data_IF_001829584993
#
_entry.id   IF_001829584993
#
_cell.length_a   1.000
_cell.length_b   1.000
_cell.length_c   1.000
_cell.angle_alpha   90.00
_cell.angle_beta   90.00
_cell.angle_gamma   90.00
#
_symmetry.space_group_name_H-M   'P 1'
#
loop_
_entity.id
_entity.type
_entity.pdbx_description
1 polymer ?
#
# COMPACT_ATOMS: atom_id res chain seq x y z
N UNK A 1 21.18 -5.66 5.98
CA UNK A 1 20.65 -4.77 7.64
C UNK A 1 19.43 -5.30 8.24
N UNK A 2 18.11 -4.82 6.83
CA UNK A 2 16.96 -5.08 7.96
C UNK A 2 16.55 -6.12 7.60
N UNK A 3 17.10 -6.98 7.07
CA UNK A 3 16.68 -8.29 6.93
C UNK A 3 16.66 -9.24 8.44
N UNK A 4 18.24 -8.87 8.78
CA UNK A 4 18.44 -9.54 9.90
C UNK A 4 17.90 -9.46 11.19
N UNK A 5 17.52 -8.10 11.09
CA UNK A 5 16.72 -7.60 12.30
C UNK A 5 15.16 -8.03 12.68
N UNK A 6 14.22 -8.18 10.96
CA UNK A 6 13.11 -8.65 11.27
C UNK A 6 12.75 -9.76 11.16
N UNK A 7 13.93 -10.42 9.89
CA UNK A 7 13.60 -12.06 9.82
C UNK A 7 14.36 -12.88 10.89
N UNK A 8 15.72 -12.70 10.55
CA UNK A 8 16.65 -13.55 11.29
C UNK A 8 16.28 -13.07 12.72
N UNK A 9 15.89 -12.53 13.62
CA UNK A 9 15.78 -12.55 15.09
C UNK A 9 15.31 -13.62 15.40
N UNK A 10 15.23 -14.53 16.50
CA UNK A 10 14.69 -15.56 16.66
C UNK A 10 13.99 -14.85 18.24
N UNK A 11 14.76 -13.69 18.70
CA UNK A 11 14.47 -13.76 20.60
C UNK A 11 13.70 -12.53 20.52
N UNK A 12 13.93 -11.69 19.57
CA UNK A 12 13.05 -10.54 19.38
C UNK A 12 11.40 -10.88 19.62
N UNK A 13 10.57 -9.94 20.30
CA UNK A 13 9.10 -9.95 20.29
C UNK A 13 8.15 -9.86 19.05
N UNK A 14 7.08 -10.61 18.46
CA UNK A 14 6.35 -10.39 17.69
C UNK A 14 6.00 -8.78 17.52
N UNK A 15 5.48 -8.35 18.34
CA UNK A 15 5.27 -7.22 18.12
C UNK A 15 6.12 -5.77 17.61
N UNK A 16 6.89 -6.37 18.61
CA UNK A 16 8.75 -4.99 18.15
C UNK A 16 8.72 -5.62 16.58
N UNK A 17 8.74 -6.62 15.88
CA UNK A 17 8.69 -6.89 14.36
C UNK A 17 7.67 -6.26 13.78
N UNK A 18 6.52 -6.33 14.24
CA UNK A 18 5.58 -5.87 13.31
C UNK A 18 5.37 -4.17 13.49
N UNK A 19 5.92 -3.94 14.86
CA UNK A 19 6.58 -2.51 14.37
C UNK A 19 7.28 -1.75 13.72
N UNK A 20 8.63 -2.65 13.58
CA UNK A 20 9.75 -2.20 12.28
C UNK A 20 9.25 -1.90 11.02
N UNK A 21 8.75 -3.31 10.70
CA UNK A 21 7.34 -3.36 9.89
C UNK A 21 6.55 -2.37 9.35
N UNK A 22 5.93 -1.99 10.15
CA UNK A 22 5.05 -0.72 9.99
C UNK A 22 5.86 0.80 10.04
N UNK A 23 7.10 0.67 10.51
CA UNK A 23 7.82 1.93 10.95
C UNK A 23 9.12 2.36 9.35
N UNK A 24 9.58 0.74 8.79
CA UNK A 24 10.65 0.83 8.12
C UNK A 24 10.34 0.27 6.91
N UNK A 25 9.61 -0.52 6.41
CA UNK A 25 8.85 -1.10 5.15
C UNK A 25 7.57 -0.74 4.74
N UNK A 26 6.45 -0.47 5.47
CA UNK A 26 5.41 0.41 4.93
C UNK A 26 5.54 1.71 4.83
N UNK A 27 6.48 2.81 5.10
CA UNK A 27 6.50 3.65 4.23
C UNK A 27 6.79 3.81 2.71
N UNK A 28 8.09 2.90 2.90
CA UNK A 28 8.36 2.78 0.86
C UNK A 28 7.08 1.95 0.49
N UNK A 29 6.50 1.07 0.51
CA UNK A 29 6.44 0.64 -0.37
C UNK A 29 4.40 1.42 -0.69
N UNK A 30 4.35 2.50 0.57
CA UNK A 30 3.49 3.51 0.59
C UNK A 30 3.65 4.21 -0.35
N UNK A 31 4.74 4.46 -0.13
CA UNK A 31 5.72 5.65 -1.52
C UNK A 31 5.38 4.72 -2.95
N UNK A 32 6.08 3.96 -2.90
CA UNK A 32 5.72 3.42 -4.21
C UNK A 32 3.79 3.27 -4.71
N UNK A 33 3.11 3.18 -3.78
CA UNK A 33 2.03 3.37 -4.11
C UNK A 33 1.44 4.39 -4.48
N UNK A 34 1.60 5.51 -4.14
CA UNK A 34 1.49 7.55 -4.30
C UNK A 34 2.00 7.27 -6.56
N UNK A 35 3.42 6.33 -6.42
CA UNK A 35 3.57 6.64 -7.15
C UNK A 35 3.50 5.94 -8.70
N UNK A 36 2.83 4.49 -8.46
CA UNK A 36 2.65 3.37 -8.87
C UNK A 36 1.36 2.48 -8.85
N UNK A 37 0.31 3.31 -7.59
CA UNK A 37 -1.12 3.24 -7.40
C UNK A 37 -2.00 3.08 -8.23
N UNK A 38 -1.72 4.17 -9.04
CA UNK A 38 -2.76 4.62 -10.55
C UNK A 38 -2.48 3.55 -11.61
N UNK A 39 -1.77 2.47 -11.71
CA UNK A 39 -0.89 1.76 -12.51
C UNK A 39 -1.71 0.29 -11.98
N UNK A 40 -2.01 -0.29 -12.99
CA UNK A 40 -2.61 -2.12 -12.93
C UNK A 40 -2.42 -2.47 -11.95
N UNK A 41 -3.45 -3.21 -11.70
CA UNK A 41 -3.47 -4.52 -10.61
C UNK A 41 -2.53 -5.44 -10.28
N UNK A 42 -1.87 -5.94 -11.67
CA UNK A 42 -1.05 -6.46 -11.47
C UNK A 42 0.52 -5.71 -10.48
N UNK A 43 0.91 -4.64 -10.80
CA UNK A 43 1.44 -3.98 -9.80
C UNK A 43 1.32 -3.83 -8.04
N UNK A 44 0.19 -3.33 -7.91
CA UNK A 44 -0.37 -3.82 -6.26
C UNK A 44 -0.33 -5.60 -6.15
N UNK A 45 -0.25 -6.11 -7.33
CA UNK A 45 -0.24 -7.70 -6.96
C UNK A 45 1.40 -8.26 -6.07
N UNK A 46 2.23 -7.36 -7.27
CA UNK A 46 3.91 -7.76 -6.88
C UNK A 46 4.03 -7.06 -5.32
N UNK A 47 3.27 -6.10 -4.55
CA UNK A 47 3.89 -5.23 -4.00
C UNK A 47 3.13 -5.85 -2.77
N UNK A 48 1.98 -6.77 -3.06
CA UNK A 48 0.78 -7.37 -1.90
C UNK A 48 1.60 -8.72 -1.60
N UNK A 49 2.27 -9.41 -2.88
CA UNK A 49 3.02 -10.74 -2.31
C UNK A 49 4.31 -10.50 -1.80
N UNK A 50 4.96 -9.05 -1.88
CA UNK A 50 6.32 -8.82 -0.68
C UNK A 50 5.96 -8.73 0.55
N UNK A 51 4.62 -8.24 0.77
CA UNK A 51 3.83 -7.88 2.03
C UNK A 51 3.61 -9.44 2.70
N UNK A 52 3.32 -10.12 1.88
CA UNK A 52 2.95 -11.53 2.68
C UNK A 52 4.20 -12.31 3.11
N UNK A 53 4.91 -12.27 2.11
CA UNK A 53 6.62 -13.28 2.18
C UNK A 53 7.22 -12.34 4.00
N UNK A 54 6.66 -10.96 3.92
CA UNK A 54 7.51 -10.32 4.87
C UNK A 54 6.80 -10.80 6.28
N UNK A 55 5.40 -10.97 6.22
CA UNK A 55 4.69 -10.74 6.96
C UNK A 55 4.97 -12.22 7.58
N UNK A 56 4.89 -13.30 6.70
CA UNK A 56 5.42 -14.91 7.10
C UNK A 56 6.25 -14.95 7.63
N UNK A 57 7.36 -14.32 7.36
CA UNK A 57 8.91 -14.44 7.67
C UNK A 57 8.77 -14.02 9.06
N UNK A 58 7.78 -12.69 9.51
CA UNK A 58 7.73 -12.01 10.78
C UNK A 58 7.45 -12.99 11.97
N UNK A 59 6.08 -13.49 11.53
CA UNK A 59 5.25 -14.91 12.39
C UNK A 59 5.80 -16.11 12.36
N UNK A 60 7.35 -16.29 10.99
CA UNK A 60 7.60 -17.52 11.07
C UNK A 60 6.24 -18.54 10.98
N UNK A 61 5.02 -18.14 9.90
CA UNK A 61 4.15 -19.35 9.68
C UNK A 61 4.80 -19.78 8.54
N UNK A 62 4.14 -21.28 8.89
CA UNK A 62 3.84 -22.58 7.77
C UNK A 62 3.55 -21.69 6.53
N UNK A 63 4.25 -22.35 5.51
CA UNK A 63 3.45 -22.03 3.72
C UNK A 63 1.61 -22.68 4.02
N UNK A 64 1.37 -23.87 4.47
CA UNK A 64 -0.24 -23.85 4.92
C UNK A 64 -1.53 -23.02 5.11
N UNK A 65 -0.33 -22.20 6.06
CA UNK A 65 -1.35 -20.98 6.59
C UNK A 65 -2.01 -20.09 5.97
N UNK A 66 -3.18 -20.03 5.51
CA UNK A 66 -3.30 -19.22 4.63
C UNK A 66 -3.15 -17.78 5.21
N UNK A 67 -2.84 -16.88 4.06
CA UNK A 67 -2.71 -15.36 4.14
C UNK A 67 -3.92 -14.87 4.42
N UNK A 68 -4.76 -14.84 4.44
CA UNK A 68 -6.44 -14.17 4.92
C UNK A 68 -5.96 -14.83 6.38
N UNK A 69 -5.70 -15.76 6.87
CA UNK A 69 -5.89 -16.07 8.65
C UNK A 69 -4.61 -14.85 9.01
N UNK A 70 -3.30 -15.08 7.91
CA UNK A 70 -2.52 -14.36 8.91
C UNK A 70 -3.13 -12.57 8.98
N UNK A 71 -3.36 -12.34 8.16
CA UNK A 71 -4.19 -10.59 7.68
C UNK A 71 -5.09 -10.73 8.52
N UNK A 72 -6.26 -11.28 9.16
CA UNK A 72 -6.78 -11.44 10.20
C UNK A 72 -6.14 -11.25 11.53
N UNK A 73 -5.44 -12.41 12.28
CA UNK A 73 -4.76 -12.84 13.21
C UNK A 73 -4.00 -10.90 13.58
N UNK A 74 -3.11 -10.85 12.64
CA UNK A 74 -2.26 -9.62 12.44
C UNK A 74 -2.67 -7.84 12.59
N UNK A 75 -4.33 -8.47 12.41
CA UNK A 75 -5.16 -7.19 12.14
C UNK A 75 -5.03 -6.39 10.99
N UNK A 76 -3.98 -6.17 9.96
CA UNK A 76 -3.76 -6.04 8.65
C UNK A 76 -4.71 -5.68 7.53
N UNK A 77 -4.94 -4.76 7.27
CA UNK A 77 -5.18 -4.61 5.73
C UNK A 77 -4.78 -4.92 4.85
N UNK A 78 -5.08 -5.16 3.49
CA UNK A 78 -4.74 -5.95 2.19
C UNK A 78 -4.14 -4.35 1.92
N UNK A 79 -3.23 -4.44 0.80
CA UNK A 79 -2.59 -3.56 -0.14
C UNK A 79 -3.17 -2.64 -0.83
N UNK A 80 -4.85 -3.28 -1.46
CA UNK A 80 -5.88 -2.87 -2.72
C UNK A 80 -6.36 -1.73 -1.03
N UNK A 81 -6.59 -2.15 -0.04
CA UNK A 81 -7.39 -1.65 1.05
C UNK A 81 -6.84 0.15 1.36
N UNK A 82 -5.37 -0.32 1.55
CA UNK A 82 -4.77 0.43 2.33
C UNK A 82 -4.91 1.58 0.59
N UNK A 83 -4.62 1.00 -0.58
CA UNK A 83 -4.14 1.94 -1.54
C UNK A 83 -5.67 2.85 -1.74
N UNK A 84 -7.34 1.96 -1.52
CA UNK A 84 -8.40 3.02 -1.84
C UNK A 84 -8.07 3.51 -0.74
N UNK A 85 -7.98 3.49 0.79
CA UNK A 85 -8.00 4.32 1.96
C UNK A 85 -6.88 5.54 1.61
N UNK A 86 -6.01 5.34 0.84
CA UNK A 86 -5.05 6.36 1.00
C UNK A 86 -5.45 7.47 -0.44
N UNK A 87 -6.02 6.96 -0.78
CA UNK A 87 -6.62 7.60 -2.45
C UNK A 87 -8.28 8.65 -2.16
N UNK A 88 -8.95 8.25 -0.98
CA UNK A 88 -9.87 8.54 -0.11
C UNK A 88 -9.21 10.01 0.49
N UNK A 89 -8.88 9.63 1.43
CA UNK A 89 -7.63 10.48 2.31
C UNK A 89 -7.23 11.71 1.01
N UNK A 90 -6.61 11.64 0.41
CA UNK A 90 -6.18 12.36 -0.83
C UNK A 90 -6.85 12.99 -1.37
N UNK A 91 -7.96 12.62 -2.02
CA UNK A 91 -9.32 13.64 -2.61
C UNK A 91 -9.88 14.62 -1.37
N UNK A 92 -10.38 13.48 -0.69
CA UNK A 92 -10.91 14.91 0.45
C UNK A 92 -9.83 16.05 0.61
N UNK A 93 -8.59 15.66 1.07
CA UNK A 93 -7.68 16.73 1.00
C UNK A 93 -7.92 17.97 -0.03
N UNK A 94 -7.80 17.19 -1.21
CA UNK A 94 -7.91 18.40 -2.52
C UNK A 94 -9.32 19.06 -2.48
N UNK A 95 -10.33 18.84 -2.31
CA UNK A 95 -11.43 19.97 -1.51
C UNK A 95 -11.28 20.83 -0.77
N UNK A 96 -10.44 20.47 0.52
CA UNK A 96 -10.04 21.53 1.97
C UNK A 96 -8.82 22.09 1.41
N UNK A 97 -8.28 22.27 0.18
CA UNK A 97 -7.06 22.94 -0.32
C UNK A 97 -7.14 24.31 -0.37
N UNK A 98 -6.01 25.05 -0.30
CA UNK A 98 -6.17 26.56 -0.43
C UNK A 98 -5.71 27.02 -1.41
N UNK A 99 -5.50 26.84 -2.40
CA UNK A 99 -5.25 26.65 -3.96
C UNK A 99 -6.76 26.53 -4.46
N UNK A 100 -7.21 27.02 -5.42
CA UNK A 100 -8.26 26.68 -6.05
C UNK A 100 -8.14 25.85 -7.04
N UNK A 101 -7.05 26.11 -8.69
CA UNK A 101 -6.53 24.99 -8.79
C UNK A 101 -6.42 23.89 -8.90
N UNK A 102 -6.27 23.15 -7.50
CA UNK A 102 -6.17 22.24 -6.82
C UNK A 102 -7.12 21.45 -6.66
N UNK A 103 -8.24 22.12 -5.87
CA UNK A 103 -9.92 22.10 -6.16
C UNK A 103 -10.50 21.59 -7.22
N UNK A 104 -10.29 22.28 -8.16
CA UNK A 104 -10.81 22.00 -9.48
C UNK A 104 -9.77 20.68 -10.23
N UNK A 105 -9.03 20.41 -10.07
CA UNK A 105 -8.46 18.87 -10.08
C UNK A 105 -8.85 17.74 -9.23
N UNK A 106 -9.69 18.18 -8.82
CA UNK A 106 -10.39 17.41 -7.75
C UNK A 106 -11.89 16.61 -8.28
N UNK A 107 -12.25 17.26 -9.31
CA UNK A 107 -13.81 17.10 -10.15
C UNK A 107 -13.57 15.89 -11.01
N UNK A 108 -14.52 14.89 -10.61
CA UNK A 108 -14.56 13.72 -11.44
C UNK A 108 -14.81 14.18 -12.93
N UNK A 109 -15.00 15.25 -13.66
CA UNK A 109 -14.98 15.55 -14.98
C UNK A 109 -14.55 16.38 -15.38
N UNK A 110 -13.55 15.82 -16.32
CA UNK A 110 -12.58 16.92 -16.93
C UNK A 110 -13.31 18.29 -17.74
N UNK A 111 -13.67 19.19 -16.88
CA UNK A 111 -13.78 20.71 -18.46
C UNK A 111 -13.26 20.44 -19.40
N UNK A 112 -13.91 20.40 -20.58
CA UNK A 112 -13.66 20.67 -21.92
C UNK A 112 -13.74 19.59 -22.60
N UNK A 113 -13.86 18.67 -22.15
CA UNK A 113 -13.57 17.15 -22.82
C UNK A 113 -12.14 16.83 -24.04
N UNK A 114 -11.01 16.98 -23.13
CA UNK A 114 -10.07 17.07 -23.95
C UNK A 114 -9.67 15.92 -25.15
N UNK A 115 -9.46 15.98 -26.28
CA UNK A 115 -9.62 14.43 -27.03
C UNK A 115 -8.08 13.83 -26.70
N UNK A 116 -8.73 13.12 -26.18
CA UNK A 116 -7.66 11.70 -25.05
C UNK A 116 -6.33 11.50 -26.35
N UNK A 117 -5.05 12.12 -26.09
CA UNK A 117 -4.35 11.80 -27.28
C UNK A 117 -3.34 10.51 -27.52
N UNK A 118 -4.08 9.29 -27.01
CA UNK A 118 -3.54 8.17 -27.14
C UNK A 118 -4.49 7.51 -27.68
N UNK A 119 -4.92 7.03 -28.89
CA UNK A 119 -5.74 5.91 -29.51
C UNK A 119 -5.40 4.80 -28.91
N UNK A 120 -5.68 3.96 -28.25
CA UNK A 120 -5.69 2.52 -27.48
C UNK A 120 -5.90 2.00 -28.93
N UNK A 121 -4.63 1.28 -29.31
CA UNK A 121 -5.29 0.13 -30.51
C UNK A 121 -5.37 -0.99 -29.76
#
# INVERSE_FOLDING_TARGET
>A
MLKTLIVNNKHSKLNIKLLLYKSLLKPIWTYGLKLWGNAKISNLNKIQRFKNKILRKITNSPSYVSNHSLHKDLNMKTIQEEAKNYYKRFHLRLNSHSNELIKNLATLTISGNPPLRLKQK
#
